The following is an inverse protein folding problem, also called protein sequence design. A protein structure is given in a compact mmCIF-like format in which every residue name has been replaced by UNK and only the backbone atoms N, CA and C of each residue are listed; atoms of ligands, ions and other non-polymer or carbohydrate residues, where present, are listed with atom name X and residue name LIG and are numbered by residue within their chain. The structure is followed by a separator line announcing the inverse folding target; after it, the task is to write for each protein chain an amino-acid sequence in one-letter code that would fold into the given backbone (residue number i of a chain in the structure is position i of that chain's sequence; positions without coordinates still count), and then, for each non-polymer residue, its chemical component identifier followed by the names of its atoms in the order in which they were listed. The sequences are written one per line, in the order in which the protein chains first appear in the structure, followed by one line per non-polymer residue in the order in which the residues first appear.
data_IF_402397667690
#
_entry.id   IF_402397667690
#
_cell.length_a   1.000
_cell.length_b   1.000
_cell.length_c   1.000
_cell.angle_alpha   90.00
_cell.angle_beta   90.00
_cell.angle_gamma   90.00
#
_symmetry.space_group_name_H-M   'P 1'
#
loop_
_entity.id
_entity.type
_entity.pdbx_description
1 polymer ?
#
# COMPACT_ATOMS: atom_id res chain seq x y z
N UNK A 1 -28.89 2.04 21.15
CA UNK A 1 -28.31 1.75 19.75
C UNK A 1 -26.60 2.56 19.64
N UNK A 2 -26.06 2.70 20.25
CA UNK A 2 -24.37 3.66 20.40
C UNK A 2 -23.87 1.84 19.84
N UNK A 3 -24.17 1.05 21.48
CA UNK A 3 -23.27 -0.17 21.20
C UNK A 3 -23.52 -0.81 20.31
N UNK A 4 -24.33 -0.90 19.38
CA UNK A 4 -25.13 -1.78 18.22
C UNK A 4 -23.97 -1.09 17.14
N UNK A 5 -23.69 0.12 16.81
CA UNK A 5 -22.69 0.77 15.88
C UNK A 5 -21.55 0.52 16.41
N UNK A 6 -21.06 0.65 17.12
CA UNK A 6 -19.48 0.29 17.33
C UNK A 6 -19.42 -1.25 17.58
N UNK A 7 -19.75 -2.25 17.67
CA UNK A 7 -19.84 -3.32 17.61
C UNK A 7 -19.88 -3.73 16.51
N UNK A 8 -21.04 -3.27 15.21
CA UNK A 8 -21.20 -3.68 14.39
C UNK A 8 -19.67 -3.13 13.32
N UNK A 9 -19.33 -1.69 13.67
CA UNK A 9 -17.62 -1.26 13.57
C UNK A 9 -17.15 -1.98 13.44
N UNK A 10 -16.48 -2.48 14.57
CA UNK A 10 -15.46 -2.97 15.45
C UNK A 10 -15.64 -4.78 14.55
N UNK A 11 -17.06 -5.48 14.34
CA UNK A 11 -16.75 -6.84 13.47
C UNK A 11 -16.97 -6.58 12.10
N UNK A 12 -17.05 -5.32 11.33
CA UNK A 12 -16.67 -5.16 10.19
C UNK A 12 -15.80 -4.73 9.37
N UNK A 13 -14.65 -4.41 10.51
CA UNK A 13 -13.54 -4.04 9.98
C UNK A 13 -12.26 -5.75 10.11
N UNK A 14 -13.39 -6.10 11.34
CA UNK A 14 -12.76 -7.70 11.68
C UNK A 14 -12.93 -8.48 10.44
N UNK A 15 -14.30 -8.59 9.35
CA UNK A 15 -14.74 -8.84 8.16
C UNK A 15 -13.82 -8.62 7.04
N UNK A 16 -13.99 -7.72 6.94
CA UNK A 16 -12.94 -6.83 6.09
C UNK A 16 -11.45 -7.00 5.79
N UNK A 17 -10.90 -7.21 7.53
CA UNK A 17 -9.36 -7.57 7.10
C UNK A 17 -8.90 -9.18 6.87
N UNK A 18 -9.89 -10.35 7.25
CA UNK A 18 -9.69 -11.26 6.94
C UNK A 18 -10.64 -12.23 5.42
N UNK A 19 -11.74 -11.29 4.98
CA UNK A 19 -12.12 -11.76 3.72
C UNK A 19 -11.46 -10.15 2.68
N UNK A 20 -11.05 -10.78 1.39
CA UNK A 20 -11.16 -9.93 0.10
C UNK A 20 -12.56 -9.72 -0.48
N UNK A 21 -13.12 -8.96 0.14
CA UNK A 21 -14.59 -8.82 -0.62
C UNK A 21 -14.37 -7.67 -1.86
N UNK A 22 -15.15 -8.37 -2.51
CA UNK A 22 -14.98 -7.31 -3.75
C UNK A 22 -16.09 -6.55 -3.60
N UNK A 23 -15.97 -5.28 -4.94
CA UNK A 23 -16.41 -4.11 -4.70
C UNK A 23 -18.17 -4.40 -5.37
N UNK A 24 -18.26 -5.83 -5.85
CA UNK A 24 -20.28 -5.73 -6.14
C UNK A 24 -20.61 -6.51 -5.19
N UNK A 25 -19.76 -7.57 -3.83
CA UNK A 25 -20.11 -8.13 -3.21
C UNK A 25 -20.85 -6.59 -2.19
N UNK A 26 -19.70 -5.86 -1.84
CA UNK A 26 -19.88 -4.38 -0.88
C UNK A 26 -21.13 -3.99 -1.04
N UNK A 27 -21.83 -3.98 -1.95
CA UNK A 27 -22.47 -2.61 -3.35
C UNK A 27 -23.89 -3.95 -2.92
N UNK A 28 -24.14 -5.07 -3.12
CA UNK A 28 -24.96 -5.92 -2.90
C UNK A 28 -25.38 -5.91 -1.57
N UNK A 29 -24.54 -6.26 -0.45
CA UNK A 29 -24.67 -5.79 0.84
C UNK A 29 -25.30 -4.81 1.51
N UNK A 30 -24.50 -3.63 1.20
CA UNK A 30 -25.08 -2.37 1.49
C UNK A 30 -26.80 -2.30 0.71
N UNK A 31 -26.78 -2.50 -0.21
CA UNK A 31 -28.50 -2.33 -0.58
C UNK A 31 -29.18 -3.66 -0.12
N UNK A 32 -28.79 -4.89 0.16
CA UNK A 32 -29.80 -5.51 1.23
C UNK A 32 -29.82 -5.20 2.73
N UNK A 33 -28.55 -3.85 3.29
CA UNK A 33 -28.79 -3.43 4.80
C UNK A 33 -30.17 -2.51 4.39
N UNK A 34 -30.30 -1.81 3.38
CA UNK A 34 -30.80 -0.51 3.58
C UNK A 34 -32.31 -1.08 2.86
N UNK A 35 -32.70 -1.86 2.16
CA UNK A 35 -34.27 -2.71 1.96
C UNK A 35 -34.44 -3.36 3.76
N UNK A 36 -33.65 -3.68 4.67
CA UNK A 36 -33.88 -4.58 6.00
C UNK A 36 -34.44 -3.06 6.78
N UNK A 37 -33.69 -1.78 6.14
CA UNK A 37 -33.75 -0.87 7.39
C UNK A 37 -35.15 0.13 6.71
N UNK A 38 -35.58 -0.09 5.13
CA UNK A 38 -37.57 0.16 4.73
C UNK A 38 -38.20 -0.70 5.44
N UNK A 39 -37.78 -1.73 5.54
CA UNK A 39 -39.18 -2.95 6.42
C UNK A 39 -38.97 -2.68 7.45
N UNK A 40 -38.67 -1.91 8.20
CA UNK A 40 -39.09 -1.29 9.62
C UNK A 40 -40.39 -0.59 9.27
N UNK A 41 -40.28 0.43 8.30
CA UNK A 41 -41.79 0.39 8.09
C UNK A 41 -43.14 0.38 8.06
N UNK A 42 -43.17 -1.41 7.83
CA UNK A 42 -44.04 -2.49 7.68
C UNK A 42 -44.21 -3.38 9.04
N UNK A 43 -43.09 -2.92 9.99
CA UNK A 43 -43.28 -3.91 11.75
C UNK A 43 -43.88 -2.61 11.99
N UNK A 44 -44.41 -3.17 13.22
CA UNK A 44 -45.43 -2.95 14.61
C UNK A 44 -44.62 -3.42 15.46
N UNK A 45 -44.85 -2.63 16.77
CA UNK A 45 -44.28 -2.87 18.36
C UNK A 45 -43.10 -3.50 17.97
N UNK A 46 -42.76 -4.41 18.86
CA UNK A 46 -41.08 -4.44 20.09
C UNK A 46 -40.21 -5.02 18.38
N UNK A 47 -41.08 -5.74 17.46
CA UNK A 47 -40.27 -6.43 16.36
C UNK A 47 -39.68 -5.21 15.40
N UNK A 48 -40.43 -3.83 15.41
CA UNK A 48 -39.55 -2.57 14.86
C UNK A 48 -38.55 -2.14 15.86
N UNK A 49 -38.14 -2.14 16.81
CA UNK A 49 -37.15 -1.52 18.25
C UNK A 49 -36.01 -2.83 17.12
N UNK A 50 -36.30 -4.26 17.13
CA UNK A 50 -35.33 -5.35 17.11
C UNK A 50 -34.86 -4.97 15.27
N UNK A 51 -35.40 -4.76 14.72
CA UNK A 51 -35.05 -4.40 13.27
C UNK A 51 -34.19 -3.11 12.99
N UNK A 52 -34.74 -2.08 14.01
CA UNK A 52 -33.91 -1.08 14.19
C UNK A 52 -32.23 -0.80 14.67
N UNK A 53 -32.34 -2.13 15.61
CA UNK A 53 -31.21 -2.11 16.15
C UNK A 53 -30.30 -3.10 15.35
N UNK A 54 -31.21 -3.96 14.56
CA UNK A 54 -30.01 -4.91 13.57
C UNK A 54 -29.83 -3.63 12.82
N UNK A 55 -30.12 -3.34 12.20
CA UNK A 55 -30.02 -2.52 10.79
C UNK A 55 -28.85 -1.42 11.25
N UNK A 56 -29.08 -0.64 12.42
CA UNK A 56 -27.73 0.16 12.70
C UNK A 56 -26.67 -1.06 13.04
N UNK A 57 -26.54 -1.83 13.80
CA UNK A 57 -25.51 -2.53 13.38
C UNK A 57 -25.01 -2.88 12.07
N UNK A 58 -25.45 -3.58 11.31
CA UNK A 58 -25.20 -3.82 9.99
C UNK A 58 -24.78 -2.74 9.19
N UNK A 59 -25.53 -1.04 9.33
CA UNK A 59 -24.63 0.05 9.18
C UNK A 59 -23.33 0.24 9.83
N UNK A 60 -23.13 0.01 10.68
CA UNK A 60 -21.59 -0.28 11.20
C UNK A 60 -20.91 -1.32 10.91
N UNK A 61 -21.76 -2.35 10.40
CA UNK A 61 -20.59 -3.25 9.43
C UNK A 61 -20.33 -2.82 7.72
N UNK A 62 -20.88 -1.96 7.66
CA UNK A 62 -21.14 -1.69 6.38
C UNK A 62 -19.63 -0.72 6.58
N UNK A 63 -20.18 0.40 7.46
CA UNK A 63 -18.60 1.17 7.40
C UNK A 63 -17.40 0.79 7.83
N UNK A 64 -17.38 -0.28 8.70
CA UNK A 64 -16.47 -0.66 8.95
C UNK A 64 -15.66 -1.55 7.78
N UNK A 65 -16.29 -2.49 6.74
CA UNK A 65 -15.61 -2.95 5.66
C UNK A 65 -15.42 -1.68 4.59
N UNK A 66 -16.20 -0.82 4.41
CA UNK A 66 -15.82 0.42 3.64
C UNK A 66 -14.84 0.86 3.99
N UNK A 67 -14.13 1.28 5.08
CA UNK A 67 -13.03 1.58 5.92
C UNK A 67 -11.75 0.81 5.16
N UNK A 68 -12.04 -0.78 5.03
CA UNK A 68 -11.28 -1.56 4.50
C UNK A 68 -10.97 -1.46 3.61
N UNK A 69 -12.01 -1.46 2.23
CA UNK A 69 -12.54 -1.44 1.36
C UNK A 69 -11.59 -0.05 0.37
N UNK A 70 -11.05 0.90 1.32
CA UNK A 70 -10.77 2.33 0.58
C UNK A 70 -9.17 2.15 1.31
N UNK A 71 -8.88 1.48 2.00
CA UNK A 71 -7.06 1.08 2.50
C UNK A 71 -6.75 0.44 1.66
N UNK A 72 -5.59 0.76 0.73
CA UNK A 72 -4.78 -0.23 0.17
C UNK A 72 -3.63 -1.13 0.76
N UNK A 73 -4.16 -0.92 2.28
CA UNK A 73 -2.58 -1.55 3.21
C UNK A 73 -3.21 -3.25 2.64
N UNK A 74 -4.36 -3.60 1.96
CA UNK A 74 -4.68 -5.25 1.39
C UNK A 74 -4.16 -5.40 0.47
N UNK A 75 -4.13 -4.93 -0.55
CA UNK A 75 -3.88 -5.31 -1.88
C UNK A 75 -2.40 -5.27 -2.36
N UNK A 76 -2.40 -6.73 -3.51
CA UNK A 76 -1.03 -6.56 -3.57
C UNK A 76 -0.35 -5.98 -4.63
N UNK A 77 0.92 -5.31 -3.82
CA UNK A 77 1.16 -4.63 -4.87
C UNK A 77 2.20 -4.89 -6.37
N UNK A 78 1.49 -4.22 -7.12
CA UNK A 78 2.05 -4.48 -8.68
C UNK A 78 3.59 -4.75 -9.06
N UNK A 79 4.18 -4.03 -7.68
CA UNK A 79 5.40 -4.09 -7.71
C UNK A 79 6.26 -5.75 -7.88
N UNK A 80 5.07 -6.49 -7.27
CA UNK A 80 5.60 -8.09 -6.61
C UNK A 80 5.67 -9.02 -7.62
N UNK A 81 5.54 -8.29 -9.21
CA UNK A 81 5.98 -8.91 -10.28
C UNK A 81 7.76 -8.47 -10.62
N UNK A 82 7.86 -7.79 -9.88
CA UNK A 82 9.74 -7.53 -10.02
C UNK A 82 10.49 -7.62 -8.71
N UNK A 83 9.38 -8.52 -7.60
CA UNK A 83 10.45 -8.91 -6.54
C UNK A 83 11.62 -9.64 -6.95
N UNK A 84 13.00 -9.06 -6.11
CA UNK A 84 14.19 -9.93 -6.35
C UNK A 84 14.95 -9.82 -7.54
N UNK A 85 14.54 -8.62 -8.64
CA UNK A 85 14.66 -8.96 -9.85
C UNK A 85 15.47 -7.43 -9.85
N UNK A 86 16.52 -7.80 -10.80
CA UNK A 86 17.14 -6.27 -11.60
C UNK A 86 15.99 -5.53 -11.79
N UNK A 87 16.14 -4.29 -11.40
CA UNK A 87 15.19 -3.46 -12.45
C UNK A 87 15.74 -1.92 -12.40
N UNK A 88 15.55 -1.13 -13.72
CA UNK A 88 15.68 0.46 -13.66
C UNK A 88 14.34 0.78 -13.29
N UNK A 89 14.28 1.50 -12.23
CA UNK A 89 13.04 2.81 -11.72
C UNK A 89 13.24 3.94 -11.86
N UNK A 90 12.33 4.24 -12.69
CA UNK A 90 12.21 5.96 -12.87
C UNK A 90 11.01 6.45 -11.95
N UNK A 91 11.51 7.50 -11.46
CA UNK A 91 10.33 7.92 -10.36
C UNK A 91 10.73 9.37 -9.79
N UNK A 92 9.83 10.29 -9.17
CA UNK A 92 9.92 10.99 -7.92
C UNK A 92 9.95 11.27 -6.69
N UNK A 93 10.79 11.96 -5.95
CA UNK A 93 11.14 11.71 -4.76
C UNK A 93 9.93 12.50 -4.10
N UNK A 94 9.18 11.60 -3.16
CA UNK A 94 7.72 12.55 -2.56
C UNK A 94 7.98 12.45 -1.62
N UNK A 95 8.53 12.43 -1.09
CA UNK A 95 9.08 12.85 0.94
C UNK A 95 11.19 13.06 0.95
N UNK A 96 11.07 14.09 1.79
CA UNK A 96 11.99 14.82 2.07
C UNK A 96 13.44 13.31 2.64
N UNK A 97 14.24 13.51 1.90
CA UNK A 97 15.28 12.53 1.97
C UNK A 97 16.13 11.97 3.56
N UNK A 98 15.87 11.40 4.15
CA UNK A 98 16.36 10.71 5.66
C UNK A 98 17.63 10.80 5.36
N UNK A 99 18.60 11.82 5.32
CA UNK A 99 20.04 11.94 5.53
C UNK A 99 20.86 11.58 6.55
N UNK A 100 21.54 10.04 6.88
CA UNK A 100 22.44 9.91 7.32
C UNK A 100 23.85 9.99 7.56
N UNK A 101 24.61 9.76 8.01
CA UNK A 101 26.59 10.02 8.48
C UNK A 101 27.24 9.58 7.05
N UNK A 102 26.40 8.43 6.00
CA UNK A 102 27.13 7.60 5.01
C UNK A 102 26.10 7.80 3.83
N UNK A 103 24.88 7.89 4.02
CA UNK A 103 23.79 7.53 3.46
C UNK A 103 22.72 8.29 3.30
N UNK A 104 22.12 8.59 2.11
CA UNK A 104 20.66 9.01 2.51
C UNK A 104 19.70 7.90 2.15
N UNK A 105 18.07 7.79 2.68
CA UNK A 105 16.82 7.22 2.41
C UNK A 105 16.13 7.87 1.67
N UNK A 106 15.93 7.71 -0.15
CA UNK A 106 14.95 8.40 -1.12
C UNK A 106 13.57 7.50 -0.85
N UNK A 107 12.45 8.15 -0.82
CA UNK A 107 11.23 7.60 -0.83
C UNK A 107 10.86 8.11 -2.26
N UNK A 108 10.86 7.46 -3.10
CA UNK A 108 10.47 7.65 -4.73
C UNK A 108 9.13 6.84 -5.45
N UNK A 109 8.28 7.76 -5.18
CA UNK A 109 7.45 6.94 -6.30
C UNK A 109 7.07 6.64 -7.20
N UNK A 110 6.96 5.41 -8.02
CA UNK A 110 7.85 4.61 -9.32
C UNK A 110 6.46 5.68 -10.03
N UNK A 111 7.73 6.38 -10.76
CA UNK A 111 6.49 6.33 -12.40
C UNK A 111 6.75 4.59 -13.59
N UNK A 112 7.73 4.63 -13.64
CA UNK A 112 8.14 3.85 -14.68
C UNK A 112 9.52 2.23 -14.33
N UNK A 113 8.98 1.31 -14.89
CA UNK A 113 9.92 0.33 -13.99
C UNK A 113 10.50 -0.77 -14.89
N UNK A 114 12.23 -0.89 -15.49
CA UNK A 114 11.86 -2.08 -16.45
C UNK A 114 12.92 -2.80 -16.30
N UNK A 115 12.79 -3.87 -16.13
CA UNK A 115 13.34 -5.17 -15.80
C UNK A 115 14.60 -5.32 -16.74
N UNK A 116 15.94 -5.41 -15.94
CA UNK A 116 17.10 -5.38 -16.93
C UNK A 116 17.14 -7.31 -16.66
N UNK A 117 17.31 -7.65 -18.09
CA UNK A 117 17.91 -9.11 -17.91
C UNK A 117 19.43 -8.99 -18.19
N UNK A 118 20.35 -9.61 -17.45
CA UNK A 118 21.48 -9.57 -17.97
C UNK A 118 21.87 -11.10 -18.40
N UNK A 119 21.60 -11.18 -20.10
CA UNK A 119 21.72 -12.70 -20.44
C UNK A 119 23.51 -12.56 -20.35
N UNK A 120 23.86 -14.38 -20.45
CA UNK A 120 25.45 -14.18 -19.68
C UNK A 120 25.73 -14.72 -21.57
N UNK A 121 25.87 -13.99 -22.21
CA UNK A 121 25.83 -14.40 -23.94
C UNK A 121 27.13 -12.78 -23.98
N UNK A 122 27.90 -13.23 -24.90
CA UNK A 122 29.29 -12.28 -25.25
C UNK A 122 28.49 -11.68 -25.70
N UNK A 123 28.35 -10.15 -25.51
CA UNK A 123 28.00 -8.93 -26.47
C UNK A 123 27.53 -8.36 -25.55
N UNK A 124 27.71 -7.06 -24.73
CA UNK A 124 26.96 -6.32 -23.90
C UNK A 124 26.09 -5.35 -24.37
N UNK A 125 24.80 -5.99 -24.73
CA UNK A 125 23.71 -5.70 -24.78
C UNK A 125 22.82 -5.54 -23.99
N UNK A 126 22.77 -4.82 -23.14
CA UNK A 126 21.69 -4.80 -21.89
C UNK A 126 20.17 -4.43 -22.62
N UNK A 127 19.11 -5.55 -23.05
CA UNK A 127 17.86 -4.91 -23.41
C UNK A 127 16.84 -4.87 -22.09
N UNK A 128 16.20 -3.78 -22.55
CA UNK A 128 15.46 -3.80 -21.47
C UNK A 128 14.13 -4.63 -22.15
N UNK A 129 13.05 -5.22 -21.37
CA UNK A 129 12.49 -6.41 -21.78
C UNK A 129 11.47 -6.33 -21.48
N UNK A 130 11.17 -5.66 -19.89
CA UNK A 130 9.48 -5.02 -19.46
C UNK A 130 9.63 -3.75 -19.25
N UNK A 131 8.96 -2.70 -19.94
CA UNK A 131 8.63 -1.66 -19.23
C UNK A 131 7.23 -1.47 -18.96
N UNK A 132 7.08 -0.99 -17.77
CA UNK A 132 5.28 -0.86 -17.16
C UNK A 132 5.73 0.63 -16.58
N UNK A 133 4.18 1.28 -16.80
CA UNK A 133 4.09 2.53 -16.27
C UNK A 133 3.11 2.88 -15.82
N UNK A 134 2.80 3.86 -15.44
CA UNK A 134 1.91 3.95 -14.14
C UNK A 134 1.56 2.97 -12.77
N UNK A 135 2.71 3.03 -12.43
CA UNK A 135 2.64 2.91 -10.61
C UNK A 135 2.48 4.00 -9.83
N UNK A 136 2.10 4.28 -9.09
CA UNK A 136 1.97 4.53 -7.76
C UNK A 136 2.24 4.34 -6.41
N UNK A 137 2.94 3.45 -6.45
CA UNK A 137 3.81 2.74 -5.31
C UNK A 137 4.61 3.40 -5.00
N UNK A 138 5.52 3.61 -4.24
CA UNK A 138 6.64 4.38 -3.11
C UNK A 138 7.30 3.06 -3.05
N UNK A 139 8.67 2.99 -3.27
CA UNK A 139 9.59 2.42 -2.87
C UNK A 139 10.84 2.99 -1.99
N UNK A 140 11.78 2.14 -1.01
CA UNK A 140 12.68 3.19 -0.51
C UNK A 140 13.94 2.60 -0.73
N UNK A 141 14.30 3.76 -0.92
CA UNK A 141 15.93 2.97 -1.52
C UNK A 141 16.91 3.69 -0.78
N UNK A 142 18.19 2.74 -0.28
CA UNK A 142 19.14 3.57 0.09
C UNK A 142 20.58 3.91 -1.04
N UNK A 143 20.86 5.09 -1.01
CA UNK A 143 21.52 5.63 -2.06
C UNK A 143 22.96 6.45 -0.52
N UNK A 144 24.25 6.93 -1.69
CA UNK A 144 25.18 7.30 -0.89
C UNK A 144 24.79 8.97 -0.67
N UNK A 145 25.75 9.36 0.22
CA UNK A 145 25.20 10.76 0.99
C UNK A 145 25.39 11.64 -0.42
N UNK A 146 26.16 11.52 -1.09
CA UNK A 146 26.24 12.29 -2.81
C UNK A 146 26.03 11.89 -3.55
N UNK A 147 25.68 12.10 -5.13
CA UNK A 147 24.97 13.44 -4.79
C UNK A 147 23.94 13.82 -3.95
N UNK A 148 23.87 14.75 -3.37
CA UNK A 148 22.44 15.10 -2.24
C UNK A 148 21.19 15.21 -3.75
N UNK A 149 19.99 14.69 -2.65
CA UNK A 149 18.40 14.93 -3.70
C UNK A 149 17.87 15.81 -2.77
N UNK A 150 16.69 15.92 -3.44
CA UNK A 150 15.52 17.17 -2.61
C UNK A 150 14.26 16.56 -2.96
N UNK A 151 13.20 16.91 -2.29
CA UNK A 151 12.01 16.67 -2.57
C UNK A 151 11.82 17.12 -4.08
N UNK A 152 10.69 16.43 -4.88
CA UNK A 152 10.40 17.18 -6.32
C UNK A 152 11.20 16.41 -6.80
N UNK A 153 12.35 16.01 -6.70
CA UNK A 153 13.33 15.42 -7.67
C UNK A 153 13.00 14.39 -8.31
N UNK A 154 13.43 14.14 -9.84
CA UNK A 154 13.05 13.06 -10.48
C UNK A 154 14.35 11.99 -10.77
N UNK A 155 14.52 10.98 -10.61
CA UNK A 155 15.52 9.74 -10.62
C UNK A 155 15.41 8.89 -10.74
N UNK A 156 16.69 8.83 -11.62
CA UNK A 156 16.09 7.22 -12.17
C UNK A 156 17.42 6.10 -11.08
N UNK A 157 17.04 4.95 -10.97
CA UNK A 157 17.55 4.21 -9.85
C UNK A 157 18.02 2.56 -10.43
N UNK A 158 18.98 1.96 -10.35
CA UNK A 158 18.86 1.02 -10.48
C UNK A 158 19.09 -0.13 -9.69
N UNK A 159 18.11 -1.19 -8.99
CA UNK A 159 17.84 -1.42 -7.79
C UNK A 159 17.59 -2.92 -7.60
N UNK A 160 17.26 -3.62 -6.85
CA UNK A 160 16.72 -4.89 -6.57
C UNK A 160 15.73 -4.75 -5.40
N UNK A 161 14.93 -5.27 -6.12
CA UNK A 161 13.86 -4.53 -4.71
C UNK A 161 12.79 -5.55 -4.12
N UNK A 162 13.24 -5.79 -3.03
CA UNK A 162 13.15 -6.21 -1.53
C UNK A 162 12.22 -6.45 -0.77
N UNK A 163 11.27 -7.45 -0.29
CA UNK A 163 10.43 -6.78 0.95
C UNK A 163 11.11 -6.20 2.15
N UNK A 164 10.22 -5.85 2.61
CA UNK A 164 11.33 -5.13 4.17
C UNK A 164 11.30 -6.35 4.90
N UNK A 165 12.29 -6.85 5.93
CA UNK A 165 12.18 -7.47 6.78
C UNK A 165 11.84 -6.62 8.39
N UNK A 166 11.74 -7.26 8.83
CA UNK A 166 11.72 -7.32 10.78
C UNK A 166 12.71 -6.86 11.09
N UNK A 167 12.74 -5.59 12.06
CA UNK A 167 13.71 -5.61 13.15
C UNK A 167 14.15 -5.88 13.54
N UNK A 168 15.11 -7.08 14.11
CA UNK A 168 15.64 -7.82 15.44
C UNK A 168 16.40 -7.05 16.09
N UNK A 169 16.73 -6.23 17.42
CA UNK A 169 17.03 -5.73 18.28
C UNK A 169 18.17 -6.62 19.21
N UNK A 170 18.00 -8.11 18.99
CA UNK A 170 19.12 -9.12 20.12
C UNK A 170 18.25 -9.24 21.01
N UNK A 171 17.91 -8.21 21.91
CA UNK A 171 17.63 -8.36 23.16
C UNK A 171 16.41 -9.32 23.25
N UNK A 172 15.42 -9.55 21.98
CA UNK A 172 14.07 -9.78 22.40
C UNK A 172 13.04 -9.22 21.85
N UNK A 173 13.18 -7.44 21.63
CA UNK A 173 12.26 -6.91 21.02
C UNK A 173 12.88 -6.67 19.46
N UNK A 174 11.24 -7.23 18.81
CA UNK A 174 11.01 -7.63 17.57
C UNK A 174 10.16 -5.98 16.91
N UNK A 175 10.80 -5.33 15.92
CA UNK A 175 10.08 -4.16 15.43
C UNK A 175 9.68 -4.36 14.19
N UNK A 176 8.55 -4.69 13.76
CA UNK A 176 7.54 -4.58 12.61
C UNK A 176 7.89 -3.44 11.71
N UNK A 177 8.99 -3.58 11.27
CA UNK A 177 9.39 -2.29 9.99
C UNK A 177 8.41 -2.35 8.69
N UNK A 178 8.17 -3.98 8.39
CA UNK A 178 7.68 -3.95 6.92
C UNK A 178 5.97 -2.89 7.66
N UNK A 179 5.38 -3.70 8.26
CA UNK A 179 3.61 -2.59 8.62
C UNK A 179 4.22 -1.32 8.63
N UNK A 180 5.05 -0.79 9.27
CA UNK A 180 5.53 0.50 9.53
C UNK A 180 5.43 1.12 7.68
N UNK A 181 6.44 0.38 7.26
CA UNK A 181 6.25 0.94 5.61
C UNK A 181 5.34 0.90 4.67
N UNK A 182 4.27 -0.65 5.50
CA UNK A 182 3.86 -0.43 4.40
C UNK A 182 2.26 0.45 5.08
N UNK A 183 2.02 1.18 5.97
CA UNK A 183 1.63 2.12 6.82
C UNK A 183 1.44 3.69 5.89
N UNK A 184 3.02 3.39 5.16
CA UNK A 184 3.20 4.76 4.33
C UNK A 184 3.28 4.40 2.80
N UNK A 185 2.56 3.52 2.53
CA UNK A 185 2.44 3.13 1.46
C UNK A 185 3.81 2.92 0.53
N UNK A 186 4.61 2.07 1.47
CA UNK A 186 6.26 1.71 0.98
C UNK A 186 6.29 0.26 0.65
N UNK A 187 5.92 -0.47 -0.62
CA UNK A 187 5.70 -1.71 -0.07
C UNK A 187 7.58 -2.48 -0.31
N UNK A 188 8.37 -1.68 -1.31
CA UNK A 188 9.40 -2.29 -1.10
C UNK A 188 10.84 -1.39 -1.23
N UNK A 189 12.01 -2.19 -0.55
CA UNK A 189 13.08 -1.41 0.04
C UNK A 189 14.44 -1.72 -0.79
N UNK A 190 15.26 -1.11 -1.74
CA UNK A 190 16.86 -1.57 -2.05
C UNK A 190 18.00 -0.94 -1.24
N UNK A 191 18.87 -1.65 -0.97
CA UNK A 191 20.16 -1.64 -0.47
C UNK A 191 20.98 -0.69 -1.47
N UNK A 192 21.83 0.42 -1.14
CA UNK A 192 23.10 0.48 -1.48
C UNK A 192 22.95 0.86 -3.28
N UNK A 193 22.24 1.63 -3.66
CA UNK A 193 22.44 2.38 -5.25
C UNK A 193 22.59 2.93 -5.90
N UNK A 194 23.61 3.64 -6.79
CA UNK A 194 23.17 4.70 -7.65
C UNK A 194 22.52 5.53 -7.91
N UNK A 195 22.02 6.82 -7.73
CA UNK A 195 20.96 7.43 -8.64
C UNK A 195 21.40 8.53 -8.85
N UNK A 196 20.55 8.60 -10.30
CA UNK A 196 21.10 9.37 -11.12
C UNK A 196 19.71 10.66 -11.42
N UNK A 197 20.32 11.87 -10.93
CA UNK A 197 18.99 13.25 -11.55
C UNK A 197 18.90 13.08 -13.03
N UNK A 198 17.50 13.05 -13.29
CA UNK A 198 16.87 12.95 -14.27
C UNK A 198 16.38 14.79 -14.42
N UNK A 199 15.64 15.15 -13.25
CA UNK A 199 14.98 16.40 -13.55
C UNK A 199 14.83 17.18 -11.88
N UNK A 200 14.93 18.31 -11.49
CA UNK A 200 13.82 18.71 -10.46
C UNK A 200 13.27 19.88 -10.23
N UNK A 201 12.16 20.36 -8.98
CA UNK A 201 11.12 20.84 -9.30
C UNK A 201 10.11 19.88 -9.51
N UNK A 202 9.70 18.74 -9.55
CA UNK A 202 8.40 18.32 -9.96
C UNK A 202 7.52 17.69 -9.01
N UNK A 203 7.51 18.13 -7.60
CA UNK A 203 7.33 18.44 -6.70
C UNK A 203 5.87 19.70 -5.77
#
# INVERSE_FOLDING_TARGET
MIPALTFGFISGISLGSFFHISSLYFIVFSVTVGIIFIYRYFVSGEDRVRVTIASIFLIGVIFGVGRILISDLYTNSKLSSFENKKVEVVGVIVAEPDIRETNAKLTIEVENISEIEVKPSAIADSRLIQTSSGFREKILVTVPLYPEFSYGDRVKVNVILSKPKVIDSGDGRVFDYKGYLKVRGIWYTSRFTQAELVSSGNG
#
